data_IF_695111479335
#
_entry.id   IF_695111479335
#
_cell.length_a   1.000
_cell.length_b   1.000
_cell.length_c   1.000
_cell.angle_alpha   90.00
_cell.angle_beta   90.00
_cell.angle_gamma   90.00
#
_symmetry.space_group_name_H-M   'P 1'
#
loop_
_entity.id
_entity.type
_entity.pdbx_description
1 polymer ?
#
# COMPACT_ATOMS: atom_id res chain seq x y z
N UNK A 1 37.46 -1.40 3.02
CA UNK A 1 35.89 -1.77 3.66
C UNK A 1 35.62 -2.40 2.23
N UNK A 2 35.05 -3.86 2.63
CA UNK A 2 35.21 -4.59 1.53
C UNK A 2 33.94 -4.70 0.69
N UNK A 3 34.11 -4.57 -0.59
CA UNK A 3 32.96 -4.44 -1.53
C UNK A 3 31.52 -5.61 -1.53
N UNK A 4 31.92 -6.41 -1.15
CA UNK A 4 31.16 -7.56 -0.34
C UNK A 4 30.45 -7.20 0.71
N UNK A 5 30.82 -6.61 1.79
CA UNK A 5 29.82 -6.07 2.63
C UNK A 5 28.78 -4.59 2.21
N UNK A 6 29.51 -3.93 1.28
CA UNK A 6 28.30 -2.91 1.34
C UNK A 6 26.95 -3.58 -0.24
N UNK A 7 27.51 -4.84 -0.40
CA UNK A 7 26.35 -5.32 -1.20
C UNK A 7 25.39 -6.05 -0.30
N UNK A 8 25.95 -6.76 0.48
CA UNK A 8 25.14 -7.39 1.86
C UNK A 8 24.51 -6.56 2.40
N UNK A 9 24.92 -5.55 2.95
CA UNK A 9 24.04 -4.45 3.41
C UNK A 9 22.80 -4.03 2.95
N UNK A 10 23.09 -3.54 1.43
CA UNK A 10 21.53 -3.28 0.06
C UNK A 10 21.17 -4.52 0.11
N UNK A 11 21.11 -5.56 0.53
CA UNK A 11 20.11 -6.31 0.20
C UNK A 11 19.58 -6.40 1.30
N UNK A 12 19.98 -6.44 2.55
CA UNK A 12 19.24 -6.74 3.41
C UNK A 12 17.93 -5.37 3.82
N UNK A 13 18.56 -4.16 3.24
CA UNK A 13 18.12 -3.09 3.21
C UNK A 13 16.18 -2.87 2.41
N UNK A 14 16.95 -3.58 1.07
CA UNK A 14 15.66 -4.21 -0.07
C UNK A 14 14.33 -4.80 1.05
N UNK A 15 15.05 -6.11 1.49
CA UNK A 15 14.25 -7.18 1.95
C UNK A 15 13.62 -6.68 3.52
N UNK A 16 13.98 -5.55 4.50
CA UNK A 16 13.06 -5.51 5.49
C UNK A 16 12.01 -4.93 4.94
N UNK A 17 11.72 -4.23 3.73
CA UNK A 17 10.62 -3.33 3.65
C UNK A 17 9.29 -4.39 3.29
N UNK A 18 9.69 -5.93 2.70
CA UNK A 18 8.39 -6.58 2.14
C UNK A 18 7.96 -7.51 3.60
N UNK A 19 8.37 -7.12 4.57
CA UNK A 19 8.32 -8.05 5.93
C UNK A 19 7.38 -7.08 6.83
N UNK A 20 6.95 -5.54 7.07
CA UNK A 20 6.36 -4.83 7.50
C UNK A 20 5.19 -4.54 6.38
N UNK A 21 5.35 -4.39 5.48
CA UNK A 21 4.23 -4.52 4.38
C UNK A 21 2.97 -5.80 4.78
N UNK A 22 3.60 -6.92 4.92
CA UNK A 22 2.99 -7.93 5.05
C UNK A 22 2.68 -7.99 6.67
N UNK A 23 2.72 -7.74 7.66
CA UNK A 23 2.27 -7.81 8.78
C UNK A 23 1.14 -6.63 8.83
N UNK A 24 1.59 -5.01 8.14
CA UNK A 24 0.40 -4.31 8.27
C UNK A 24 -0.99 -4.99 7.34
N UNK A 25 -0.84 -5.46 6.50
CA UNK A 25 -1.75 -6.28 5.04
C UNK A 25 -3.00 -7.20 6.27
N UNK A 26 -1.94 -7.86 7.04
CA UNK A 26 -2.76 -8.73 7.88
C UNK A 26 -3.00 -8.33 8.95
N UNK A 27 -2.47 -6.75 9.31
CA UNK A 27 -3.18 -6.52 10.32
C UNK A 27 -4.84 -6.44 10.58
N UNK A 28 -6.33 -6.45 12.12
CA UNK A 28 -7.06 -6.37 11.88
C UNK A 28 -7.32 -4.44 12.54
N UNK A 29 -6.77 -3.69 12.42
CA UNK A 29 -6.56 -2.61 12.43
C UNK A 29 -7.07 -2.33 11.03
N UNK A 30 -8.60 -1.47 10.94
CA UNK A 30 -8.98 -1.01 9.95
C UNK A 30 -8.29 0.43 9.59
N UNK A 31 -7.96 1.02 10.86
CA UNK A 31 -7.60 2.59 10.62
C UNK A 31 -6.22 2.82 10.07
N UNK A 32 -5.58 1.52 10.93
CA UNK A 32 -4.06 1.64 10.46
C UNK A 32 -3.72 1.45 9.08
N UNK A 33 -4.35 0.26 8.70
CA UNK A 33 -4.46 0.10 7.47
C UNK A 33 -5.12 1.16 6.06
N UNK A 34 -6.17 1.69 6.35
CA UNK A 34 -6.53 2.97 5.44
C UNK A 34 -5.10 4.62 5.79
N UNK A 35 -5.13 4.76 6.83
CA UNK A 35 -4.04 5.68 7.01
C UNK A 35 -2.15 4.86 6.39
N UNK A 36 -2.53 4.12 6.24
CA UNK A 36 -0.70 3.14 5.56
C UNK A 36 -1.63 3.85 4.06
N UNK A 37 -2.27 3.16 3.89
CA UNK A 37 -3.24 3.17 2.21
C UNK A 37 -3.23 4.78 1.71
N UNK A 38 -3.23 5.91 2.43
CA UNK A 38 -2.81 7.25 1.92
C UNK A 38 -1.89 7.36 2.06
N UNK A 39 -1.16 7.00 3.11
CA UNK A 39 0.70 7.13 2.94
C UNK A 39 1.31 6.43 1.80
N UNK A 40 1.08 5.40 1.29
CA UNK A 40 1.20 4.54 -0.04
C UNK A 40 0.92 5.65 -1.52
N UNK A 41 -0.28 6.07 -1.55
CA UNK A 41 -1.01 6.90 -2.44
C UNK A 41 -0.01 8.07 -2.78
N UNK A 42 0.21 8.96 -1.60
CA UNK A 42 1.28 10.12 -1.63
C UNK A 42 2.43 9.74 -2.08
N UNK A 43 2.77 8.49 -2.02
CA UNK A 43 4.61 7.89 -2.47
C UNK A 43 4.22 7.25 -3.82
N UNK A 44 3.22 7.67 -4.43
CA UNK A 44 3.04 6.79 -5.41
C UNK A 44 3.31 5.53 -5.34
N UNK A 45 2.73 5.07 -4.18
CA UNK A 45 2.87 3.13 -4.11
C UNK A 45 1.46 2.43 -4.36
N UNK A 46 1.04 2.46 -5.70
CA UNK A 46 -0.38 2.62 -6.45
C UNK A 46 -1.04 1.12 -6.01
N UNK A 47 0.18 0.43 -6.31
CA UNK A 47 -0.32 -1.25 -5.76
C UNK A 47 -0.19 -2.01 -4.44
N UNK A 48 0.68 -1.29 -3.54
CA UNK A 48 0.23 -1.65 -1.95
C UNK A 48 -1.12 -0.46 -1.68
N UNK A 49 -1.41 0.81 -2.31
CA UNK A 49 -2.63 1.19 -1.99
C UNK A 49 -4.10 0.16 -2.21
N UNK A 50 -3.73 0.03 -3.67
CA UNK A 50 -4.81 -0.80 -4.39
C UNK A 50 -5.38 -2.18 -3.52
N UNK A 51 -4.45 -2.95 -2.61
CA UNK A 51 -4.26 -3.73 -2.13
C UNK A 51 -4.56 -3.77 -0.81
N UNK A 52 -4.45 -2.13 0.15
CA UNK A 52 -5.05 -2.32 1.29
C UNK A 52 -6.64 -1.92 0.95
N UNK A 53 -6.91 -0.89 0.35
CA UNK A 53 -8.34 -0.54 0.27
C UNK A 53 -8.95 -1.40 -0.45
N UNK A 54 -8.87 -2.79 -1.36
CA UNK A 54 -9.40 -3.60 -1.68
C UNK A 54 -10.23 -4.00 -1.17
N UNK A 55 -9.52 -4.67 0.35
CA UNK A 55 -9.47 -5.38 1.94
C UNK A 55 -10.71 -4.05 2.92
N UNK A 56 -10.67 -2.72 2.47
CA UNK A 56 -11.37 -2.05 2.95
C UNK A 56 -12.73 -1.14 2.54
N UNK A 57 -12.91 -1.69 1.00
CA UNK A 57 -13.82 -0.72 0.83
C UNK A 57 -15.21 -1.34 1.01
N UNK A 58 -15.50 -2.89 1.64
CA UNK A 58 -16.57 -3.03 1.86
C UNK A 58 -17.23 -2.66 3.32
N UNK A 59 -15.91 -2.64 4.09
CA UNK A 59 -15.77 -1.73 5.82
C UNK A 59 -16.27 -0.31 5.33
N UNK A 60 -15.33 0.23 4.80
CA UNK A 60 -15.59 1.78 5.12
C UNK A 60 -17.00 2.33 3.85
N UNK A 61 -18.10 1.03 3.46
CA UNK A 61 -18.80 1.65 2.73
C UNK A 61 -19.76 2.35 3.99
N UNK A 62 -19.98 3.61 3.36
CA UNK A 62 -21.21 4.25 4.08
C UNK A 62 -20.42 5.12 5.32
N UNK A 63 -19.46 5.28 5.26
CA UNK A 63 -18.38 6.01 6.04
C UNK A 63 -17.91 6.99 5.64
N UNK A 64 -17.63 7.75 6.15
CA UNK A 64 -16.62 9.25 5.72
C UNK A 64 -15.89 9.22 4.67
N UNK A 65 -15.21 7.62 5.15
CA UNK A 65 -13.92 7.13 4.55
C UNK A 65 -14.33 6.67 3.35
N UNK A 66 -15.26 6.59 2.87
CA UNK A 66 -15.77 5.68 1.24
C UNK A 66 -15.10 6.51 0.36
N UNK A 67 -15.66 7.73 0.24
CA UNK A 67 -15.48 8.51 -0.82
C UNK A 67 -13.82 8.47 -0.93
N UNK A 68 -13.06 9.05 -0.34
CA UNK A 68 -11.83 9.22 -0.05
C UNK A 68 -10.73 7.87 -0.68
N UNK A 69 -11.59 6.52 -0.49
CA UNK A 69 -11.15 5.69 -0.44
C UNK A 69 -11.74 5.21 -1.87
N UNK A 70 -12.53 5.16 -2.09
CA UNK A 70 -12.60 4.96 -3.66
C UNK A 70 -12.08 5.58 -4.52
N UNK A 71 -11.93 7.09 -4.85
CA UNK A 71 -10.83 7.93 -5.20
C UNK A 71 -9.60 7.42 -5.37
N UNK A 72 -9.15 7.54 -4.16
CA UNK A 72 -7.50 6.68 -4.29
C UNK A 72 -7.25 5.25 -4.56
N UNK A 73 -8.44 4.06 -4.67
CA UNK A 73 -8.32 3.56 -5.29
C UNK A 73 -8.44 3.05 -6.88
N UNK A 74 -9.52 3.81 -7.57
CA UNK A 74 -9.68 4.17 -8.84
C UNK A 74 -8.59 4.96 -9.59
N UNK A 75 -8.18 5.90 -8.50
CA UNK A 75 -6.64 6.45 -8.89
C UNK A 75 -5.35 5.73 -9.16
N UNK A 76 -5.31 4.75 -8.23
CA UNK A 76 -4.41 4.00 -7.92
C UNK A 76 -4.75 2.66 -9.28
N UNK A 77 -5.15 2.36 -9.79
CA UNK A 77 -5.50 1.51 -10.47
C UNK A 77 -5.31 2.56 -12.49
N UNK A 78 -5.78 3.38 -12.46
CA UNK A 78 -5.13 4.69 -13.57
C UNK A 78 -4.13 4.68 -13.70
N UNK A 79 -2.97 4.97 -12.21
CA UNK A 79 -1.48 5.40 -12.64
C UNK A 79 -1.05 3.69 -12.38
N UNK A 80 -1.78 2.72 -12.39
CA UNK A 80 -1.10 1.35 -12.72
C UNK A 80 -1.13 1.10 -14.31
N UNK A 81 -2.07 1.74 -14.83
CA UNK A 81 -2.88 2.13 -16.30
C UNK A 81 -3.68 0.09 -15.95
N UNK A 82 -4.37 -0.09 -15.39
CA UNK A 82 -5.59 -1.31 -15.42
C UNK A 82 -6.76 -0.43 -15.23
N UNK A 83 -7.18 -0.06 -16.51
CA UNK A 83 -7.76 0.57 -16.76
C UNK A 83 -9.68 0.10 -16.50
N UNK A 84 -9.44 -1.28 -16.78
CA UNK A 84 -10.49 -1.86 -16.78
C UNK A 84 -11.34 -1.63 -14.94
N UNK A 85 -10.12 -1.72 -14.14
CA UNK A 85 -10.12 -1.83 -13.12
C UNK A 85 -10.54 -0.92 -12.68
N UNK A 86 -10.31 1.14 -13.11
CA UNK A 86 -9.99 2.08 -13.02
C UNK A 86 -11.39 2.82 -12.75
#
# INVERSE_FOLDING_TARGET
MNKHICVLLIIIAFFSSCGEYTKLQKSTDYEYKYEAAKSYFAKGKYGRTATLLNELITILKGTDKAEESLYMLGMSYYNMKDYLMA
#
